data_IF_701564133062
#
_entry.id   IF_701564133062
#
_cell.length_a   1.000
_cell.length_b   1.000
_cell.length_c   1.000
_cell.angle_alpha   90.00
_cell.angle_beta   90.00
_cell.angle_gamma   90.00
#
_symmetry.space_group_name_H-M   'P 1'
#
loop_
_entity.id
_entity.type
_entity.pdbx_description
1 polymer ?
#
# COMPACT_ATOMS: atom_id res chain seq x y z
N UNK A 1 -19.48 0.33 19.77
CA UNK A 1 -18.35 1.32 19.68
C UNK A 1 -18.31 2.31 20.99
N UNK A 2 -17.73 1.86 22.26
CA UNK A 2 -18.00 2.61 23.11
C UNK A 2 -16.55 3.46 23.09
N UNK A 3 -16.65 4.77 22.83
CA UNK A 3 -15.70 5.99 22.03
C UNK A 3 -14.43 6.05 23.32
N UNK A 4 -13.23 5.50 23.10
CA UNK A 4 -11.79 6.19 23.45
C UNK A 4 -11.89 6.77 22.70
N UNK A 5 -11.20 8.20 23.54
CA UNK A 5 -10.51 9.27 23.14
C UNK A 5 -9.68 9.42 21.20
N UNK A 6 -10.16 9.92 20.75
CA UNK A 6 -9.26 10.08 19.22
C UNK A 6 -8.05 10.16 19.36
N UNK A 7 -6.99 9.42 19.04
CA UNK A 7 -5.61 9.60 18.53
C UNK A 7 -5.45 10.28 17.36
N UNK A 8 -4.89 11.33 17.08
CA UNK A 8 -3.58 11.64 15.67
C UNK A 8 -2.88 10.19 15.57
N UNK A 9 -3.13 9.74 14.24
CA UNK A 9 -1.56 9.08 13.58
C UNK A 9 -0.58 9.79 13.36
N UNK A 10 0.37 9.49 13.78
CA UNK A 10 1.81 9.92 13.54
C UNK A 10 2.31 9.57 12.51
N UNK A 11 1.70 8.37 11.44
CA UNK A 11 1.82 7.82 9.85
C UNK A 11 1.99 9.09 9.35
N UNK A 12 2.55 8.89 8.39
CA UNK A 12 2.94 9.25 6.92
C UNK A 12 1.46 9.14 5.70
N UNK A 13 0.59 9.48 5.13
CA UNK A 13 -0.24 8.93 4.60
C UNK A 13 0.04 9.54 3.35
N UNK A 14 0.31 8.16 1.92
CA UNK A 14 0.59 8.86 0.28
C UNK A 14 -1.17 8.13 -0.11
N UNK A 15 -1.91 8.90 -0.76
CA UNK A 15 -2.67 8.96 -1.55
C UNK A 15 -2.61 8.22 -3.44
N UNK A 16 -2.46 6.92 -4.11
CA UNK A 16 -2.34 7.12 -5.43
C UNK A 16 -3.31 6.26 -5.66
N UNK A 17 -4.29 7.65 -7.01
CA UNK A 17 -5.27 7.36 -7.55
C UNK A 17 -4.68 7.18 -8.84
N UNK A 18 -5.86 6.38 -8.95
CA UNK A 18 -5.90 5.86 -11.13
C UNK A 18 -4.08 4.74 -11.15
N UNK A 19 -3.59 4.33 -10.43
CA UNK A 19 -2.55 3.89 -10.56
C UNK A 19 -3.09 2.06 -11.96
N UNK A 20 -2.30 2.76 -13.31
CA UNK A 20 -2.18 1.47 -13.81
C UNK A 20 -0.99 0.58 -13.94
N UNK A 21 -0.19 1.15 -13.57
CA UNK A 21 1.42 0.83 -13.45
C UNK A 21 2.36 1.62 -12.67
N UNK A 22 2.86 0.81 -11.58
CA UNK A 22 3.81 1.88 -11.07
C UNK A 22 4.44 0.80 -9.73
N UNK A 23 5.91 1.53 -10.35
CA UNK A 23 6.77 0.90 -9.33
C UNK A 23 7.45 1.86 -7.99
N UNK A 24 7.40 1.03 -6.92
CA UNK A 24 7.34 1.88 -5.47
C UNK A 24 8.39 1.06 -4.71
N UNK A 25 9.36 1.66 -4.20
CA UNK A 25 10.52 1.39 -3.23
C UNK A 25 10.11 1.67 -2.25
N UNK A 26 10.08 1.36 -0.73
CA UNK A 26 9.96 1.80 0.57
C UNK A 26 11.46 2.13 1.01
N UNK A 27 12.53 1.85 0.11
CA UNK A 27 13.92 2.30 0.97
C UNK A 27 14.26 1.45 2.59
N UNK A 28 13.50 0.54 3.00
CA UNK A 28 14.33 -0.12 4.07
C UNK A 28 12.84 0.34 5.07
N UNK A 29 12.03 1.03 4.61
CA UNK A 29 10.83 1.39 5.76
C UNK A 29 9.61 -0.11 5.61
N UNK A 30 9.24 -0.20 6.94
CA UNK A 30 8.28 -0.83 6.96
C UNK A 30 6.93 0.28 5.79
N UNK A 31 6.02 -0.86 5.44
CA UNK A 31 4.49 0.07 4.95
C UNK A 31 3.50 -0.62 5.13
N UNK A 32 2.41 0.28 5.23
CA UNK A 32 0.88 -0.77 4.97
C UNK A 32 0.09 -0.07 3.87
N UNK A 33 -0.33 -1.10 3.06
CA UNK A 33 -0.92 -0.26 1.85
C UNK A 33 -2.56 -1.25 2.15
N UNK A 34 -3.59 0.04 1.29
CA UNK A 34 -4.79 -0.64 1.31
C UNK A 34 -5.29 -0.69 0.05
N UNK A 35 -6.15 -1.27 -0.84
CA UNK A 35 -6.35 -1.38 -2.08
C UNK A 35 -7.71 -0.80 -1.82
N UNK A 36 -7.91 0.89 -1.84
CA UNK A 36 -9.51 1.00 -1.64
C UNK A 36 -10.07 1.16 -3.35
N UNK A 37 -10.11 1.21 -3.93
CA UNK A 37 -10.42 0.68 -5.69
C UNK A 37 -9.67 -0.16 -6.82
N UNK A 38 -10.64 -1.37 -6.91
CA UNK A 38 -9.75 -1.66 -8.19
C UNK A 38 -9.10 -2.97 -7.86
N UNK A 39 -8.64 -4.12 -8.86
CA UNK A 39 -8.32 -5.05 -8.87
C UNK A 39 -7.08 -5.21 -9.94
N UNK A 40 -6.33 -6.03 -9.12
CA UNK A 40 -4.63 -6.08 -9.62
C UNK A 40 -3.91 -6.55 -9.10
N UNK A 41 -2.42 -6.37 -9.45
CA UNK A 41 -1.27 -7.63 -9.12
C UNK A 41 -0.10 -6.41 -8.17
N UNK A 42 -0.03 -7.09 -7.25
CA UNK A 42 1.44 -6.35 -6.68
C UNK A 42 3.03 -7.64 -6.88
N UNK A 43 3.56 -7.08 -7.54
CA UNK A 43 4.98 -7.96 -8.30
C UNK A 43 5.72 -7.38 -7.12
N UNK A 44 6.42 -8.14 -6.70
CA UNK A 44 8.07 -8.12 -5.84
C UNK A 44 8.71 -8.75 -6.58
N UNK A 45 9.71 -8.84 -5.84
CA UNK A 45 11.15 -9.66 -6.37
C UNK A 45 11.21 -11.38 -5.80
N UNK A 46 10.43 -11.66 -5.07
CA UNK A 46 10.01 -13.18 -4.53
C UNK A 46 8.71 -13.78 -5.65
N UNK A 47 7.88 -12.97 -5.79
CA UNK A 47 6.57 -13.46 -6.19
C UNK A 47 5.60 -12.71 -6.29
N UNK A 48 4.49 -12.64 -7.23
CA UNK A 48 3.17 -11.60 -7.61
C UNK A 48 2.36 -12.30 -6.26
N UNK A 49 1.31 -11.15 -5.96
CA UNK A 49 0.06 -11.08 -5.30
C UNK A 49 -0.79 -11.02 -5.79
N UNK A 50 -2.43 -11.70 -6.22
CA UNK A 50 -3.61 -10.54 -6.65
C UNK A 50 -3.73 -9.71 -5.33
N UNK A 51 -4.62 -8.79 -5.88
CA UNK A 51 -4.75 -7.54 -5.07
C UNK A 51 -6.04 -7.40 -5.53
N UNK A 52 -6.96 -7.23 -4.29
CA UNK A 52 -8.80 -6.64 -4.37
C UNK A 52 -9.05 -5.23 -3.60
N UNK A 53 -9.93 -5.35 -4.19
CA UNK A 53 -10.62 -3.64 -3.21
C UNK A 53 -10.88 -4.28 -1.66
N UNK A 54 -10.70 -3.25 -0.54
CA UNK A 54 -11.06 -3.82 0.42
C UNK A 54 -9.94 -4.62 1.47
N UNK A 55 -8.83 -5.18 0.55
CA UNK A 55 -7.44 -5.45 0.78
C UNK A 55 -6.13 -5.02 1.62
N UNK A 56 -5.85 -5.49 2.54
CA UNK A 56 -4.46 -4.91 3.31
C UNK A 56 -3.72 -5.49 3.96
N UNK A 57 -2.17 -4.87 3.12
CA UNK A 57 -0.66 -5.55 3.04
C UNK A 57 0.05 -4.55 3.73
N UNK A 58 0.47 -5.69 4.49
CA UNK A 58 2.11 -5.23 5.27
C UNK A 58 3.39 -5.63 4.78
N UNK A 59 3.43 -4.53 3.92
CA UNK A 59 5.13 -5.04 3.52
C UNK A 59 6.55 -4.59 5.10
N UNK A 60 7.23 -5.77 4.91
CA UNK A 60 8.52 -5.49 6.11
C UNK A 60 9.09 -4.88 5.06
N UNK A 61 10.16 -4.16 6.17
CA UNK A 61 11.68 -3.25 5.68
C UNK A 61 12.29 -4.24 4.97
N UNK A 62 11.90 -3.39 3.95
CA UNK A 62 12.77 -4.36 2.24
C UNK A 62 13.37 -3.10 1.15
N UNK A 63 14.56 -3.20 0.85
CA UNK A 63 15.02 -2.07 -0.55
C UNK A 63 14.48 -2.52 -2.00
N UNK A 64 13.31 -4.13 -1.52
CA UNK A 64 12.70 -4.76 -2.76
C UNK A 64 11.76 -3.47 -3.33
N UNK A 65 12.02 -3.63 -5.01
CA UNK A 65 11.28 -2.69 -5.58
C UNK A 65 9.75 -3.66 -5.79
N UNK A 66 8.69 -2.77 -5.34
CA UNK A 66 7.00 -3.28 -5.42
C UNK A 66 6.48 -2.78 -6.81
N UNK A 67 5.96 -3.40 -7.99
CA UNK A 67 5.12 -3.02 -8.82
C UNK A 67 3.65 -3.35 -8.53
N UNK A 68 3.10 -2.27 -9.03
CA UNK A 68 1.32 -2.29 -8.64
C UNK A 68 0.44 -1.76 -9.77
N UNK A 69 0.27 -3.46 -10.55
CA UNK A 69 -0.02 -3.43 -11.89
C UNK A 69 -1.93 -3.67 -11.66
N UNK A 70 -2.80 -2.72 -12.41
CA UNK A 70 -4.06 -2.90 -12.35
C UNK A 70 -3.96 -3.90 -13.98
N UNK A 71 -5.23 -4.61 -13.36
CA UNK A 71 -5.35 -5.75 -14.19
C UNK A 71 -7.01 -5.80 -14.95
N UNK A 72 -8.01 -4.68 -14.46
CA UNK A 72 -9.02 -5.02 -14.89
C UNK A 72 -9.42 -2.96 -15.00
N UNK A 73 -9.79 -2.53 -13.89
CA UNK A 73 -9.61 -1.08 -13.49
C UNK A 73 -8.41 -0.36 -12.92
N UNK A 74 -8.15 0.45 -13.12
CA UNK A 74 -7.38 1.50 -12.34
C UNK A 74 -7.27 1.25 -10.96
N UNK A 75 -6.41 0.98 -10.25
CA UNK A 75 -6.15 1.18 -9.10
C UNK A 75 -6.44 2.20 -7.87
N UNK A 76 -6.85 2.35 -7.12
CA UNK A 76 -6.31 3.60 -6.04
C UNK A 76 -5.97 2.91 -4.63
N UNK A 77 -4.84 3.38 -4.21
CA UNK A 77 -4.33 2.94 -3.20
C UNK A 77 -3.71 3.72 -2.04
N UNK A 78 -3.91 3.45 -0.81
CA UNK A 78 -3.07 4.22 0.29
C UNK A 78 -2.08 4.10 0.77
N UNK A 79 -1.32 4.36 1.04
CA UNK A 79 0.40 4.06 1.64
C UNK A 79 0.43 4.47 3.12
N UNK A 80 0.55 3.94 4.09
CA UNK A 80 0.87 4.21 5.57
C UNK A 80 2.20 4.10 5.75
N UNK A 81 2.89 5.23 5.73
CA UNK A 81 4.22 4.98 6.54
C UNK A 81 4.64 5.34 8.10
N UNK A 82 5.70 4.44 8.27
CA UNK A 82 5.65 4.97 9.79
C UNK A 82 6.80 5.67 10.33
N UNK A 83 6.92 6.66 11.09
CA UNK A 83 7.67 7.86 11.16
C UNK A 83 9.50 7.83 11.38
N UNK A 84 10.15 8.10 10.61
CA UNK A 84 11.21 8.15 10.82
C UNK A 84 11.84 8.87 11.64
N UNK A 85 12.58 7.79 12.76
CA UNK A 85 13.67 8.98 13.78
C UNK A 85 15.06 8.75 13.31
#
# INVERSE_FOLDING_TARGET
>A
LNGGEYMKSCFEMMLMEEVKDIEITFEGRFASIVITRGEGIISTNVRDFEVKEGETYIIPASTDVHRYLATKRNLDIVISLPPQY
#
